data_IF_008309856158
#
_entry.id   IF_008309856158
#
_cell.length_a   1.000
_cell.length_b   1.000
_cell.length_c   1.000
_cell.angle_alpha   90.00
_cell.angle_beta   90.00
_cell.angle_gamma   90.00
#
_symmetry.space_group_name_H-M   'P 1'
#
loop_
_entity.id
_entity.type
_entity.pdbx_description
1 polymer ?
#
# COMPACT_ATOMS: atom_id res chain seq x y z
N UNK A 1 26.45 19.40 22.74
CA UNK A 1 25.79 18.26 22.56
C UNK A 1 25.48 17.64 23.68
N UNK A 2 24.46 17.31 24.40
CA UNK A 2 24.33 15.89 25.48
C UNK A 2 24.80 14.68 24.94
N UNK A 3 25.55 14.51 25.92
CA UNK A 3 26.45 12.96 25.68
C UNK A 3 25.71 11.86 25.40
N UNK A 4 25.66 11.02 24.34
CA UNK A 4 24.36 9.89 23.97
C UNK A 4 24.37 9.31 25.11
N UNK A 5 23.67 8.49 25.52
CA UNK A 5 23.51 7.40 26.97
C UNK A 5 24.19 6.27 25.78
N UNK A 6 25.17 5.23 26.28
CA UNK A 6 24.97 4.22 26.36
C UNK A 6 23.94 3.06 26.24
N UNK A 7 23.84 1.92 25.36
CA UNK A 7 23.09 0.88 25.48
C UNK A 7 22.88 0.56 26.79
N UNK A 8 23.67 0.69 27.93
CA UNK A 8 23.34 0.02 29.17
C UNK A 8 22.68 0.84 30.03
N UNK A 9 23.08 2.51 29.74
CA UNK A 9 22.69 3.26 30.09
C UNK A 9 21.15 3.66 30.23
N UNK A 10 20.51 3.30 28.73
CA UNK A 10 19.08 2.98 28.01
C UNK A 10 18.48 1.93 28.56
N UNK A 11 18.94 0.44 28.39
CA UNK A 11 18.48 -0.47 29.64
C UNK A 11 18.23 -0.30 30.91
N UNK A 12 19.06 0.38 31.49
CA UNK A 12 18.72 0.39 32.72
C UNK A 12 18.15 1.30 33.04
N UNK A 13 17.56 2.31 32.51
CA UNK A 13 16.38 3.34 32.47
C UNK A 13 15.24 2.88 32.28
N UNK A 14 15.27 2.14 31.14
CA UNK A 14 13.55 1.59 31.00
C UNK A 14 13.32 0.26 31.71
N UNK A 15 14.55 -0.60 32.24
CA UNK A 15 13.97 -1.21 33.87
C UNK A 15 13.46 -0.72 34.48
N UNK A 16 14.20 0.65 35.29
CA UNK A 16 13.68 1.55 36.44
C UNK A 16 12.96 1.96 36.41
N UNK A 17 12.07 2.74 35.22
CA UNK A 17 11.42 3.82 35.05
C UNK A 17 10.03 3.69 33.96
N UNK A 18 10.44 2.24 33.28
CA UNK A 18 9.37 2.08 32.18
C UNK A 18 9.23 0.55 31.82
N UNK A 19 9.34 -0.17 33.17
CA UNK A 19 8.38 -1.52 33.11
C UNK A 19 9.47 -2.38 32.23
N UNK A 20 10.63 -2.22 31.69
CA UNK A 20 11.01 -3.03 30.42
C UNK A 20 11.12 -4.21 31.07
N UNK A 21 10.72 -5.61 30.10
CA UNK A 21 10.24 -7.00 30.63
C UNK A 21 10.92 -7.70 28.83
N UNK A 22 11.29 -9.11 29.41
CA UNK A 22 11.21 -9.94 28.37
C UNK A 22 12.79 -10.08 27.84
N UNK A 23 14.02 -9.20 28.29
CA UNK A 23 15.18 -9.19 27.30
C UNK A 23 16.22 -10.32 27.36
N UNK A 24 15.87 -11.06 28.37
CA UNK A 24 16.35 -12.25 28.30
C UNK A 24 16.18 -13.40 27.48
N UNK A 25 15.24 -12.97 26.69
CA UNK A 25 14.85 -13.68 25.30
C UNK A 25 15.25 -13.47 24.51
N UNK A 26 16.09 -12.68 24.21
CA UNK A 26 16.88 -11.88 23.15
C UNK A 26 18.13 -12.35 23.29
N UNK A 27 18.91 -12.98 21.92
CA UNK A 27 20.35 -13.34 22.13
C UNK A 27 21.08 -11.79 22.22
N UNK A 28 22.18 -11.94 22.70
CA UNK A 28 23.48 -11.08 22.85
C UNK A 28 24.34 -10.53 21.97
N UNK A 29 24.18 -11.52 20.91
CA UNK A 29 25.26 -11.36 19.48
C UNK A 29 23.96 -12.02 18.61
N UNK A 30 23.54 -11.41 17.29
CA UNK A 30 22.51 -11.97 16.28
C UNK A 30 23.61 -11.66 14.99
N UNK A 31 23.82 -13.02 14.33
CA UNK A 31 24.06 -12.47 13.18
C UNK A 31 22.64 -13.31 11.91
N UNK A 32 22.05 -11.63 11.02
CA UNK A 32 20.93 -12.61 10.05
C UNK A 32 20.96 -13.55 9.21
N UNK A 33 22.63 -13.42 9.02
CA UNK A 33 22.60 -15.27 8.30
C UNK A 33 22.73 -16.47 8.99
N UNK A 34 22.62 -16.60 10.45
CA UNK A 34 22.35 -17.61 11.16
C UNK A 34 20.92 -17.95 11.33
N UNK A 35 19.99 -17.07 10.50
CA UNK A 35 18.05 -17.86 10.07
C UNK A 35 17.96 -18.16 8.75
N UNK A 36 16.68 -19.07 8.89
CA UNK A 36 16.12 -19.62 7.29
C UNK A 36 15.70 -18.15 6.86
N UNK A 37 16.29 -17.41 6.25
CA UNK A 37 15.31 -16.46 5.45
C UNK A 37 15.77 -14.93 6.71
N UNK A 38 15.05 -13.64 6.06
CA UNK A 38 14.94 -12.22 6.18
C UNK A 38 14.70 -12.65 8.03
N UNK A 39 15.61 -11.70 8.84
CA UNK A 39 14.85 -11.66 9.94
C UNK A 39 13.94 -10.43 10.51
N UNK A 40 13.30 -10.85 11.38
CA UNK A 40 12.15 -10.12 11.38
C UNK A 40 11.78 -9.42 12.79
N UNK A 41 12.33 -8.28 12.89
CA UNK A 41 11.46 -7.61 13.98
C UNK A 41 10.44 -6.69 13.93
N UNK A 42 9.35 -7.37 14.63
CA UNK A 42 8.13 -6.61 14.86
C UNK A 42 7.51 -6.57 16.62
N UNK A 43 6.57 -5.68 16.36
CA UNK A 43 5.75 -5.65 17.47
C UNK A 43 5.24 -6.40 18.16
N UNK A 44 4.61 -7.39 16.57
CA UNK A 44 3.86 -9.02 16.49
C UNK A 44 4.83 -9.98 16.74
N UNK A 45 4.88 -10.78 18.36
CA UNK A 45 5.51 -11.99 18.61
C UNK A 45 5.27 -13.36 17.57
N UNK A 46 4.07 -13.27 16.98
CA UNK A 46 4.17 -14.07 15.97
C UNK A 46 5.10 -14.05 14.56
N UNK A 47 5.01 -12.83 14.15
CA UNK A 47 6.16 -12.60 13.02
C UNK A 47 7.02 -12.22 13.54
N UNK A 48 7.53 -12.02 14.85
CA UNK A 48 9.26 -11.85 15.00
C UNK A 48 9.77 -13.22 14.59
N UNK A 49 10.87 -13.43 14.24
CA UNK A 49 11.72 -13.79 14.04
C UNK A 49 12.59 -14.28 15.41
N UNK A 50 12.66 -13.17 16.53
CA UNK A 50 12.83 -13.08 17.47
C UNK A 50 12.00 -13.15 18.77
N UNK A 51 12.01 -13.34 20.07
CA UNK A 51 10.64 -12.57 20.67
C UNK A 51 11.18 -10.94 20.94
N UNK A 52 10.59 -10.20 20.66
CA UNK A 52 10.15 -8.83 21.27
C UNK A 52 10.40 -8.85 22.52
N UNK A 53 11.07 -7.97 23.39
CA UNK A 53 11.34 -7.06 24.60
C UNK A 53 10.14 -6.13 24.33
N UNK A 54 9.83 -5.52 25.75
CA UNK A 54 8.29 -4.56 25.74
C UNK A 54 9.26 -4.08 26.83
N UNK A 55 8.36 -2.59 26.48
CA UNK A 55 8.68 -1.29 27.93
C UNK A 55 7.05 -0.60 27.33
N UNK A 56 6.76 -0.03 28.68
CA UNK A 56 5.49 0.84 28.59
C UNK A 56 5.51 2.41 28.86
N UNK A 57 5.05 3.58 28.47
CA UNK A 57 5.16 4.54 28.10
C UNK A 57 3.98 5.11 28.30
N UNK A 58 3.68 5.94 29.12
CA UNK A 58 2.69 6.57 30.03
C UNK A 58 2.41 8.08 29.38
N UNK A 59 3.34 8.44 28.50
CA UNK A 59 2.64 9.93 27.85
C UNK A 59 3.58 10.12 26.78
N UNK A 60 3.28 11.09 25.58
CA UNK A 60 3.57 10.81 24.10
C UNK A 60 5.25 12.10 24.55
N UNK A 61 5.21 12.52 25.66
CA UNK A 61 6.47 13.36 25.58
C UNK A 61 7.99 12.18 26.54
N UNK A 62 7.27 11.35 27.39
CA UNK A 62 8.25 10.03 27.26
C UNK A 62 8.94 9.17 25.60
N UNK A 63 7.71 9.08 25.12
CA UNK A 63 7.60 8.28 24.04
C UNK A 63 8.99 9.34 22.79
N UNK A 64 8.05 10.43 22.56
CA UNK A 64 9.35 11.58 21.91
C UNK A 64 11.01 11.49 22.65
N UNK A 65 11.04 11.80 24.13
CA UNK A 65 12.65 11.65 24.78
C UNK A 65 12.88 10.57 24.68
N UNK A 66 12.46 8.99 24.20
CA UNK A 66 13.23 7.61 23.81
C UNK A 66 13.07 7.62 22.84
N UNK A 67 12.40 7.71 21.96
CA UNK A 67 12.28 7.50 20.28
C UNK A 67 12.30 8.62 19.44
N UNK A 68 11.65 9.76 19.79
CA UNK A 68 11.39 10.73 18.82
C UNK A 68 12.74 11.57 18.75
N UNK A 69 12.63 12.47 17.38
CA UNK A 69 13.16 13.37 17.26
C UNK A 69 13.27 14.47 18.15
N UNK A 70 14.62 14.88 19.19
CA UNK A 70 14.26 16.24 20.25
C UNK A 70 13.96 17.42 19.51
N UNK A 71 13.04 18.09 20.05
CA UNK A 71 13.25 19.89 19.88
C UNK A 71 14.45 20.55 19.25
N UNK A 72 15.14 20.55 20.22
CA UNK A 72 16.64 20.96 19.96
C UNK A 72 17.40 20.91 18.68
N UNK A 73 16.60 20.60 17.75
CA UNK A 73 16.91 19.61 16.31
C UNK A 73 16.55 20.75 15.47
N UNK A 74 16.21 21.42 15.92
CA UNK A 74 14.71 22.53 15.09
C UNK A 74 15.02 24.11 15.47
N UNK A 75 14.81 24.80 13.83
CA UNK A 75 15.29 26.56 14.61
C UNK A 75 16.02 26.64 13.95
N UNK A 76 16.72 27.82 14.60
CA UNK A 76 17.97 28.37 13.56
C UNK A 76 19.55 27.64 13.57
N UNK A 77 19.36 26.89 12.54
CA UNK A 77 20.88 26.22 12.01
C UNK A 77 20.64 24.64 12.59
N UNK A 78 19.12 24.08 12.13
CA UNK A 78 18.98 23.07 12.75
C UNK A 78 17.62 22.91 11.52
N UNK A 79 17.09 22.09 11.50
CA UNK A 79 15.95 21.72 10.78
C UNK A 79 14.56 22.59 10.98
N UNK A 80 13.75 23.01 9.85
CA UNK A 80 12.87 23.78 9.69
C UNK A 80 11.53 22.82 10.00
N UNK A 81 10.32 22.80 10.56
CA UNK A 81 9.10 21.79 10.62
C UNK A 81 8.71 21.35 9.31
N UNK A 82 8.65 20.62 9.16
CA UNK A 82 8.32 19.46 7.55
C UNK A 82 6.93 18.48 8.02
N UNK A 83 6.92 18.30 8.80
CA UNK A 83 5.35 17.73 9.40
C UNK A 83 4.33 17.93 8.91
N UNK A 84 3.95 17.31 8.19
CA UNK A 84 2.35 18.08 8.20
C UNK A 84 1.25 17.98 9.14
N UNK A 85 0.70 19.27 9.51
CA UNK A 85 0.16 19.67 10.61
C UNK A 85 -0.88 19.33 10.88
N UNK A 86 -1.46 19.09 11.88
CA UNK A 86 -3.70 18.87 11.74
C UNK A 86 -4.17 20.22 11.75
N UNK A 87 -5.65 19.95 11.11
CA UNK A 87 -6.00 21.32 11.56
C UNK A 87 -5.99 21.87 12.95
N UNK A 88 -6.29 23.11 12.78
CA UNK A 88 -6.24 23.88 14.23
C UNK A 88 -7.30 23.65 15.46
N UNK A 89 -6.48 23.37 16.57
CA UNK A 89 -7.75 22.16 17.99
C UNK A 89 -8.70 22.95 17.94
N UNK A 90 -10.00 22.02 18.25
CA UNK A 90 -11.28 22.45 18.63
C UNK A 90 -11.44 21.01 19.39
N UNK A 91 -12.01 20.63 20.95
CA UNK A 91 -12.52 20.11 21.49
C UNK A 91 -13.72 19.48 21.33
N UNK A 92 -14.44 20.10 20.85
CA UNK A 92 -15.80 19.57 20.09
C UNK A 92 -15.83 18.98 18.90
N UNK A 93 -14.89 19.34 17.91
CA UNK A 93 -14.45 18.42 16.98
C UNK A 93 -13.55 17.00 16.85
N UNK A 94 -13.03 16.96 17.87
CA UNK A 94 -12.30 15.88 18.19
C UNK A 94 -12.91 15.09 19.13
N UNK A 95 -13.82 15.36 20.09
CA UNK A 95 -14.93 14.67 20.68
C UNK A 95 -15.33 12.92 20.00
N UNK A 96 -15.68 13.66 18.66
CA UNK A 96 -15.78 12.24 17.46
C UNK A 96 -14.42 12.18 16.66
N UNK A 97 -13.60 11.25 17.72
CA UNK A 97 -12.22 10.86 17.29
C UNK A 97 -12.07 9.78 15.95
N UNK A 98 -13.75 9.21 15.71
CA UNK A 98 -13.57 8.36 14.93
C UNK A 98 -13.66 8.98 13.04
N UNK A 99 -14.29 10.11 13.05
CA UNK A 99 -14.25 11.05 12.52
C UNK A 99 -12.68 11.96 11.95
N UNK A 100 -11.81 12.28 12.94
CA UNK A 100 -11.19 12.73 13.11
C UNK A 100 -9.93 12.30 13.46
N UNK A 101 -9.61 11.00 12.83
CA UNK A 101 -8.40 9.84 12.90
C UNK A 101 -6.88 10.75 12.35
N UNK A 102 -7.25 11.04 11.06
CA UNK A 102 -5.98 11.77 10.58
C UNK A 102 -5.43 12.67 11.47
N UNK A 103 -6.03 13.66 12.02
CA UNK A 103 -5.76 14.91 12.58
C UNK A 103 -4.76 14.38 14.07
N UNK A 104 -5.63 13.55 14.85
CA UNK A 104 -4.51 12.84 15.84
C UNK A 104 -3.44 11.81 15.25
N UNK A 105 -3.47 11.20 14.01
CA UNK A 105 -2.24 10.72 13.83
C UNK A 105 -1.28 11.75 13.40
N UNK A 106 -1.69 12.80 12.32
CA UNK A 106 -1.08 13.71 11.96
C UNK A 106 -0.28 14.28 13.01
N UNK A 107 -0.82 15.15 14.23
CA UNK A 107 -0.29 15.93 15.42
C UNK A 107 0.70 14.50 16.21
N UNK A 108 0.09 13.39 16.39
CA UNK A 108 1.13 12.22 16.95
C UNK A 108 2.71 12.05 15.94
N UNK A 109 2.73 12.18 14.73
CA UNK A 109 3.92 11.74 14.30
C UNK A 109 4.48 13.34 14.66
N UNK A 110 4.08 14.58 13.95
CA UNK A 110 4.29 16.03 14.00
C UNK A 110 5.15 16.39 15.59
N UNK A 111 4.48 15.72 16.92
CA UNK A 111 5.04 15.71 18.21
C UNK A 111 5.99 15.10 18.66
N UNK A 112 5.93 13.50 17.63
CA UNK A 112 7.48 12.25 18.01
C UNK A 112 8.58 12.78 17.05
N UNK A 113 8.31 13.47 15.94
CA UNK A 113 9.18 13.35 14.96
C UNK A 113 9.18 14.63 14.16
N UNK A 114 8.89 15.58 15.05
CA UNK A 114 8.89 17.08 14.43
C UNK A 114 8.82 18.05 15.93
N UNK A 115 8.65 19.40 15.40
CA UNK A 115 8.70 20.56 15.97
C UNK A 115 7.45 20.39 17.30
N UNK A 116 7.73 19.93 18.33
CA UNK A 116 6.52 19.22 19.27
C UNK A 116 5.53 20.62 19.81
N UNK A 117 6.36 21.82 19.87
CA UNK A 117 5.45 22.84 20.24
C UNK A 117 4.70 23.75 19.36
N UNK A 118 4.27 23.21 18.13
CA UNK A 118 3.46 23.62 16.67
C UNK A 118 1.78 22.96 17.34
N UNK A 119 1.69 21.52 17.76
CA UNK A 119 0.90 20.58 17.64
C UNK A 119 1.03 20.48 19.42
N UNK A 120 1.19 21.41 20.57
CA UNK A 120 1.08 21.16 21.77
C UNK A 120 -0.25 21.08 22.58
N UNK A 121 -1.25 22.08 21.66
CA UNK A 121 -2.67 22.33 22.32
C UNK A 121 -3.40 20.57 21.91
N UNK A 122 -2.61 19.37 21.02
CA UNK A 122 -2.99 17.74 20.91
C UNK A 122 -2.74 17.48 22.55
N UNK A 123 -1.63 17.87 23.52
CA UNK A 123 -1.08 16.97 24.15
C UNK A 123 -2.14 15.95 24.88
N UNK A 124 -2.80 16.87 25.62
CA UNK A 124 -3.76 15.93 26.57
C UNK A 124 -4.54 15.19 25.66
N UNK A 125 -5.31 15.77 24.18
CA UNK A 125 -6.02 14.28 23.55
C UNK A 125 -4.98 13.24 23.30
N UNK A 126 -3.96 13.42 23.20
CA UNK A 126 -2.64 11.99 22.49
C UNK A 126 -2.82 11.50 23.79
N UNK A 127 -2.46 11.89 24.62
CA UNK A 127 -2.03 11.18 26.43
C UNK A 127 -3.51 10.43 26.40
N UNK A 128 -4.67 11.19 25.99
CA UNK A 128 -5.83 10.17 26.72
C UNK A 128 -5.94 9.31 26.19
N UNK A 129 -5.77 9.43 24.76
CA UNK A 129 -6.54 8.38 23.23
C UNK A 129 -5.19 7.10 23.05
N UNK A 130 -3.52 7.61 22.84
CA UNK A 130 -2.92 6.65 22.63
C UNK A 130 -2.23 5.84 23.82
N UNK A 131 -2.39 6.48 25.15
CA UNK A 131 -1.19 6.55 26.15
C UNK A 131 -2.17 5.16 27.49
N UNK A 132 -1.49 4.99 27.89
CA UNK A 132 -0.25 4.12 27.82
C UNK A 132 0.23 2.95 27.03
N UNK A 133 0.88 3.52 26.09
CA UNK A 133 1.42 2.70 24.88
C UNK A 133 2.67 1.54 25.66
N UNK A 134 2.58 0.17 24.57
CA UNK A 134 3.72 -0.57 24.84
C UNK A 134 4.65 -0.56 23.66
N UNK A 135 5.96 -0.29 23.93
CA UNK A 135 6.72 -0.09 23.07
C UNK A 135 7.65 -1.75 22.76
N UNK A 136 7.99 -2.25 21.35
CA UNK A 136 8.71 -3.31 20.55
C UNK A 136 10.06 -2.80 21.21
N UNK A 137 11.27 -3.62 21.71
CA UNK A 137 13.01 -3.29 22.17
C UNK A 137 12.82 -4.42 21.88
N UNK A 138 14.36 -4.42 20.75
CA UNK A 138 14.95 -5.34 20.26
C UNK A 138 16.60 -4.72 20.67
N UNK A 139 17.36 -5.84 21.87
CA UNK A 139 18.44 -4.89 22.11
C UNK A 139 19.76 -6.14 22.78
N UNK A 140 20.98 -6.05 22.21
CA UNK A 140 21.74 -6.74 22.94
C UNK A 140 23.43 -6.12 22.33
N UNK A 141 24.45 -6.93 22.84
CA UNK A 141 25.53 -6.25 22.58
C UNK A 141 26.02 -5.97 20.98
N UNK A 142 25.17 -7.12 19.86
CA UNK A 142 25.81 -6.98 18.49
C UNK A 142 24.92 -7.41 17.63
N UNK A 143 24.58 -6.65 16.41
CA UNK A 143 24.04 -7.14 16.03
C UNK A 143 25.32 -7.00 14.06
N UNK A 144 25.01 -8.39 13.21
CA UNK A 144 25.58 -7.94 11.93
C UNK A 144 24.22 -8.92 11.04
N UNK A 145 24.05 -7.41 9.75
CA UNK A 145 23.64 -7.68 8.74
C UNK A 145 24.22 -8.14 7.72
N UNK A 146 23.35 -8.93 7.09
CA UNK A 146 24.25 -9.91 6.14
C UNK A 146 23.79 -10.07 4.65
N UNK A 147 23.85 -9.94 3.73
CA UNK A 147 23.36 -9.49 2.08
C UNK A 147 22.53 -11.22 2.15
N UNK A 148 22.30 -12.26 2.50
CA UNK A 148 21.87 -13.18 2.45
C UNK A 148 20.34 -12.90 3.06
N UNK A 149 20.39 -12.59 4.68
CA UNK A 149 19.19 -12.75 4.69
C UNK A 149 18.66 -10.99 5.58
N UNK A 150 18.09 -10.04 4.94
CA UNK A 150 17.95 -8.63 5.17
C UNK A 150 17.24 -8.58 6.86
N UNK A 151 17.71 -7.67 7.47
CA UNK A 151 16.92 -7.19 9.01
C UNK A 151 15.70 -6.51 7.99
N UNK A 152 14.33 -6.83 8.85
CA UNK A 152 12.95 -6.11 8.26
C UNK A 152 12.71 -5.59 9.54
N UNK A 153 12.09 -4.64 9.51
CA UNK A 153 11.60 -4.00 11.21
C UNK A 153 10.03 -3.82 10.99
N UNK A 154 9.43 -4.21 11.62
CA UNK A 154 7.72 -3.82 11.01
C UNK A 154 6.86 -5.15 10.88
N UNK A 155 5.85 -4.90 10.39
CA UNK A 155 4.41 -5.82 10.52
C UNK A 155 3.84 -6.28 9.66
N UNK A 156 2.88 -7.51 9.09
CA UNK A 156 2.65 -6.91 7.71
C UNK A 156 1.11 -5.79 7.54
N UNK A 157 0.59 -5.56 8.92
CA UNK A 157 -0.56 -4.80 8.92
C UNK A 157 -0.48 -3.39 9.56
N UNK A 158 0.65 -2.98 9.79
CA UNK A 158 1.42 -1.90 10.29
C UNK A 158 0.21 -0.74 10.51
N UNK A 159 -0.05 -0.53 12.14
CA UNK A 159 -0.58 0.58 13.14
C UNK A 159 -0.10 1.37 13.47
N UNK A 160 1.22 1.59 13.14
CA UNK A 160 2.51 2.66 13.11
C UNK A 160 3.20 2.45 14.77
N UNK A 161 2.59 2.02 14.98
CA UNK A 161 3.44 1.41 16.66
C UNK A 161 4.83 1.07 16.27
N UNK A 162 5.68 2.04 17.13
CA UNK A 162 7.40 2.22 16.74
C UNK A 162 7.72 0.90 17.24
N UNK A 163 8.69 0.39 16.39
CA UNK A 163 9.81 -0.88 16.84
C UNK A 163 11.07 -0.16 16.84
N UNK A 164 11.77 -0.31 18.32
CA UNK A 164 13.00 0.11 18.73
C UNK A 164 14.36 -0.60 18.86
N UNK A 165 15.32 -0.35 18.37
CA UNK A 165 16.42 -0.83 18.05
C UNK A 165 17.32 0.04 19.14
N UNK A 166 18.30 -1.31 19.78
CA UNK A 166 18.79 -0.46 21.06
C UNK A 166 20.55 -1.59 20.96
N UNK A 167 21.72 -1.24 20.25
CA UNK A 167 22.70 -2.01 20.22
C UNK A 167 24.25 -1.56 20.40
N UNK A 168 25.03 -2.23 21.50
CA UNK A 168 26.32 -1.56 21.31
C UNK A 168 26.71 -1.19 19.98
N UNK A 169 26.81 -2.63 19.44
CA UNK A 169 27.19 -2.59 18.02
C UNK A 169 26.54 -2.91 16.82
N UNK A 170 26.26 -2.25 15.69
CA UNK A 170 25.65 -2.62 14.17
C UNK A 170 26.20 -2.71 13.31
N UNK A 171 26.56 -3.78 12.65
CA UNK A 171 27.40 -4.07 11.86
C UNK A 171 26.83 -4.12 10.36
N UNK A 172 26.99 -3.81 8.97
CA UNK A 172 26.15 -4.25 7.95
C UNK A 172 27.44 -3.99 7.30
N UNK A 173 27.02 -5.90 6.83
CA UNK A 173 28.47 -6.73 5.47
C UNK A 173 27.86 -5.98 4.21
N UNK A 174 28.69 -6.07 3.31
CA UNK A 174 28.40 -5.99 1.90
C UNK A 174 27.02 -6.53 1.46
N UNK A 175 26.32 -5.44 0.76
CA UNK A 175 24.82 -5.87 0.60
C UNK A 175 23.77 -6.26 1.64
N UNK A 176 24.61 -6.44 2.69
CA UNK A 176 23.34 -6.15 3.75
C UNK A 176 22.57 -4.91 4.17
N UNK A 177 21.29 -5.41 4.58
CA UNK A 177 19.84 -4.52 4.85
C UNK A 177 18.94 -4.14 5.76
N UNK A 178 18.97 -3.05 6.39
CA UNK A 178 18.02 -2.76 7.29
C UNK A 178 17.10 -2.34 6.42
N UNK A 179 15.77 -2.54 6.60
CA UNK A 179 14.46 -2.14 5.84
C UNK A 179 13.69 -2.16 6.88
N UNK A 180 13.11 -0.91 6.66
CA UNK A 180 11.88 -0.51 8.05
C UNK A 180 10.65 -0.16 7.39
N UNK A 181 9.43 -0.99 7.40
CA UNK A 181 7.83 -1.12 7.20
C UNK A 181 6.91 -0.39 8.10
N UNK A 182 7.66 0.00 9.30
CA UNK A 182 7.01 1.23 10.14
C UNK A 182 7.93 1.99 10.64
N UNK A 183 7.05 3.01 11.66
CA UNK A 183 7.99 3.82 12.58
C UNK A 183 9.01 3.08 13.57
N UNK A 184 10.06 3.96 13.89
CA UNK A 184 11.01 3.01 14.43
C UNK A 184 12.39 3.90 15.27
N UNK A 185 12.94 4.04 16.22
CA UNK A 185 14.00 4.71 16.67
C UNK A 185 15.41 3.26 16.58
N UNK A 186 16.49 3.91 16.04
CA UNK A 186 18.11 2.87 16.03
C UNK A 186 18.74 3.85 17.31
N UNK A 187 19.63 2.95 18.27
CA UNK A 187 20.43 3.97 18.62
C UNK A 187 21.40 2.78 18.81
N UNK A 188 22.58 2.93 18.86
CA UNK A 188 23.98 2.32 18.61
C UNK A 188 25.50 3.26 19.22
N UNK A 189 26.00 2.74 19.64
CA UNK A 189 27.49 3.42 20.55
C UNK A 189 27.91 3.26 19.46
N UNK A 190 27.99 2.39 18.49
CA UNK A 190 28.98 1.81 16.87
C UNK A 190 28.34 1.55 15.92
N UNK A 191 28.25 2.15 14.95
CA UNK A 191 27.59 1.24 13.20
C UNK A 191 28.77 1.54 12.37
N UNK A 192 28.85 0.16 12.01
CA UNK A 192 30.53 -0.02 10.54
C UNK A 192 29.52 -0.49 9.71
N UNK A 193 29.42 -0.04 8.47
CA UNK A 193 29.15 -0.44 7.36
C UNK A 193 29.94 -1.28 6.16
N UNK A 194 30.56 -1.74 6.25
CA UNK A 194 31.72 -2.79 5.44
C UNK A 194 30.71 -2.76 4.21
N UNK A 195 32.36 -1.86 3.07
CA UNK A 195 32.14 -2.17 1.97
C UNK A 195 32.96 -2.91 1.12
N UNK A 196 33.02 -3.62 0.14
CA UNK A 196 33.61 -4.20 -0.65
C UNK A 196 34.43 -3.22 -1.49
N UNK A 197 34.23 -1.83 -1.47
CA UNK A 197 35.25 -0.72 -2.28
C UNK A 197 34.98 0.40 -0.73
N UNK A 198 36.25 1.21 -0.99
CA UNK A 198 36.46 1.88 0.10
C UNK A 198 35.99 3.31 -0.56
N UNK A 199 36.06 3.53 -1.64
CA UNK A 199 35.10 4.47 -1.81
C UNK A 199 34.16 3.82 -3.03
N UNK A 200 32.90 3.72 -2.87
CA UNK A 200 31.42 4.19 -3.41
C UNK A 200 31.06 5.58 -3.74
N UNK A 201 31.33 5.48 -5.34
CA UNK A 201 30.56 6.65 -5.40
C UNK A 201 29.30 6.97 -5.55
N UNK A 202 28.04 8.14 -5.70
CA UNK A 202 26.94 8.03 -5.97
C UNK A 202 26.84 7.83 -7.07
N UNK A 203 25.96 6.25 -7.52
CA UNK A 203 25.84 5.48 -8.54
C UNK A 203 26.58 4.03 -8.53
N UNK A 204 27.15 3.49 -7.69
CA UNK A 204 27.55 2.28 -7.55
C UNK A 204 26.30 1.52 -7.16
N UNK A 205 25.98 0.64 -8.08
CA UNK A 205 24.65 -0.29 -7.85
C UNK A 205 24.77 -1.67 -6.56
N UNK A 206 25.02 -1.02 -5.59
CA UNK A 206 25.21 -1.72 -4.38
C UNK A 206 23.70 -1.74 -4.02
N UNK A 207 23.02 -0.73 -4.08
CA UNK A 207 21.59 -0.57 -3.27
C UNK A 207 21.58 0.26 -1.69
N UNK A 208 20.60 0.63 -1.29
CA UNK A 208 20.83 1.26 -0.17
C UNK A 208 20.83 0.18 0.77
N UNK A 209 21.48 0.10 2.39
CA UNK A 209 21.81 -0.58 3.23
C UNK A 209 20.68 -0.13 4.33
N UNK A 210 19.93 1.01 3.94
CA UNK A 210 18.78 1.36 5.26
C UNK A 210 17.98 1.90 4.26
N UNK A 211 16.48 0.80 4.17
CA UNK A 211 15.46 1.45 3.58
C UNK A 211 14.08 1.77 4.45
N UNK A 212 13.53 2.84 4.09
CA UNK A 212 11.99 3.41 5.01
C UNK A 212 11.08 2.80 3.59
N UNK A 213 10.54 2.11 3.73
CA UNK A 213 9.64 1.75 2.66
C UNK A 213 7.99 1.15 3.13
N UNK A 214 7.07 2.53 2.54
CA UNK A 214 5.70 1.61 1.98
C UNK A 214 5.31 0.84 1.31
N UNK A 215 4.30 -0.20 1.83
CA UNK A 215 3.40 -1.09 1.19
C UNK A 215 2.60 -0.39 -0.07
N UNK A 216 3.11 -1.77 -1.19
CA UNK A 216 2.69 -1.45 -2.27
C UNK A 216 0.67 -1.73 -2.13
N UNK A 217 0.10 -0.81 -2.48
CA UNK A 217 -1.00 -1.46 -2.94
C UNK A 217 -1.56 -2.70 -3.56
N UNK A 218 -2.38 -3.36 -3.53
CA UNK A 218 -3.07 -4.78 -4.52
C UNK A 218 -3.79 -3.89 -5.79
N UNK A 219 -3.48 -5.18 -6.51
CA UNK A 219 -4.13 -4.86 -7.55
C UNK A 219 -5.40 -4.99 -7.91
N UNK A 220 -6.26 -4.79 -8.38
CA UNK A 220 -7.64 -4.68 -8.78
C UNK A 220 -7.93 -5.72 -9.02
N UNK A 221 -9.49 -6.71 -8.97
CA UNK A 221 -9.83 -7.41 -9.89
C UNK A 221 -10.50 -7.22 -11.14
N UNK A 222 -10.24 -8.40 -12.13
CA UNK A 222 -11.24 -7.49 -13.70
C UNK A 222 -12.30 -8.36 -13.59
N UNK A 223 -13.48 -7.55 -14.04
CA UNK A 223 -14.60 -7.60 -14.30
C UNK A 223 -15.18 -9.02 -15.05
N UNK A 224 -16.00 -9.77 -15.04
CA UNK A 224 -15.94 -11.13 -15.17
C UNK A 224 -17.39 -10.46 -17.03
N UNK A 225 -16.65 -11.28 -18.28
CA UNK A 225 -17.72 -11.20 -19.46
C UNK A 225 -19.14 -11.23 -18.99
N UNK A 226 -19.56 -10.50 -20.20
CA UNK A 226 -21.68 -10.64 -19.86
C UNK A 226 -21.71 -12.25 -20.81
N UNK A 227 -22.33 -13.30 -20.43
CA UNK A 227 -22.96 -14.36 -21.39
C UNK A 227 -23.77 -13.62 -22.31
N UNK A 228 -23.57 -14.66 -23.44
CA UNK A 228 -24.31 -14.52 -24.56
C UNK A 228 -25.71 -14.71 -24.80
N UNK A 229 -26.67 -14.11 -25.30
CA UNK A 229 -28.01 -13.92 -25.62
C UNK A 229 -28.35 -15.05 -26.45
N UNK A 230 -29.30 -15.97 -26.00
CA UNK A 230 -29.85 -17.38 -26.11
C UNK A 230 -30.34 -17.15 -27.76
N UNK A 231 -29.95 -17.52 -28.86
CA UNK A 231 -30.86 -17.45 -30.35
C UNK A 231 -32.45 -18.19 -29.92
N UNK A 232 -33.39 -17.12 -30.49
CA UNK A 232 -34.63 -17.64 -31.09
C UNK A 232 -34.57 -18.89 -31.92
N UNK A 233 -36.04 -19.93 -31.50
CA UNK A 233 -36.52 -20.99 -32.43
C UNK A 233 -37.25 -20.40 -33.20
N UNK A 234 -36.73 -20.85 -34.35
CA UNK A 234 -37.17 -21.08 -35.43
C UNK A 234 -39.21 -21.24 -35.51
N UNK A 235 -40.21 -20.37 -36.68
CA UNK A 235 -40.95 -21.11 -36.65
C UNK A 235 -41.61 -22.41 -37.30
N UNK A 236 -42.52 -23.37 -37.02
CA UNK A 236 -42.63 -24.02 -37.97
C UNK A 236 -43.86 -23.73 -39.56
N UNK A 237 -43.52 -24.57 -40.67
CA UNK A 237 -44.23 -24.30 -41.99
C UNK A 237 -45.68 -24.36 -41.89
N UNK A 238 -46.45 -23.13 -42.54
CA UNK A 238 -47.68 -24.07 -43.05
C UNK A 238 -47.98 -25.38 -43.08
N UNK A 239 -49.53 -25.90 -43.23
CA UNK A 239 -50.02 -26.97 -43.31
C UNK A 239 -51.38 -26.58 -44.50
N UNK A 240 -51.30 -26.91 -45.54
CA UNK A 240 -51.97 -26.88 -46.67
C UNK A 240 -53.29 -28.02 -45.99
N UNK A 241 -54.40 -27.75 -46.82
CA UNK A 241 -55.88 -28.89 -46.83
C UNK A 241 -56.57 -28.64 -48.00
N UNK A 242 -56.11 -29.39 -49.13
CA UNK A 242 -57.23 -29.24 -50.43
C UNK A 242 -56.91 -28.10 -51.28
N UNK A 243 -57.58 -27.18 -50.78
CA UNK A 243 -57.42 -26.08 -51.61
C UNK A 243 -57.43 -24.59 -50.30
N UNK A 244 -57.24 -24.67 -49.29
CA UNK A 244 -56.83 -24.21 -48.28
C UNK A 244 -55.82 -24.07 -46.97
N UNK A 245 -55.69 -22.90 -46.52
CA UNK A 245 -54.47 -22.67 -45.58
C UNK A 245 -55.11 -23.64 -44.58
N UNK A 246 -54.81 -25.08 -43.72
CA UNK A 246 -55.39 -25.98 -42.62
C UNK A 246 -54.54 -24.99 -41.48
N UNK A 247 -53.16 -24.91 -41.80
CA UNK A 247 -52.63 -24.06 -40.17
C UNK A 247 -51.74 -23.11 -41.12
N UNK A 248 -51.57 -21.98 -40.66
CA UNK A 248 -51.07 -20.66 -40.70
C UNK A 248 -48.86 -20.97 -39.95
N UNK A 249 -48.08 -20.59 -41.03
CA UNK A 249 -47.04 -20.90 -40.54
C UNK A 249 -46.67 -19.87 -39.16
N UNK A 250 -46.04 -20.19 -38.46
CA UNK A 250 -45.97 -19.45 -36.75
C UNK A 250 -44.34 -18.41 -37.24
N UNK A 251 -44.50 -17.70 -36.63
CA UNK A 251 -43.13 -16.56 -36.40
C UNK A 251 -42.24 -17.22 -35.78
N UNK A 252 -41.10 -17.45 -35.86
CA UNK A 252 -39.52 -17.10 -34.96
C UNK A 252 -39.38 -16.64 -34.05
N UNK A 253 -39.26 -16.95 -32.52
CA UNK A 253 -39.43 -16.07 -31.77
C UNK A 253 -37.82 -15.07 -31.80
N UNK A 254 -38.16 -14.28 -30.70
CA UNK A 254 -36.97 -13.51 -30.46
C UNK A 254 -35.99 -14.18 -30.03
N UNK A 255 -34.35 -13.49 -29.97
CA UNK A 255 -33.34 -13.60 -29.91
C UNK A 255 -33.39 -13.41 -28.10
N UNK A 256 -32.55 -14.04 -27.52
CA UNK A 256 -32.54 -13.12 -26.14
C UNK A 256 -31.42 -12.41 -25.92
N UNK A 257 -31.12 -11.11 -25.27
CA UNK A 257 -29.75 -10.00 -24.83
C UNK A 257 -28.70 -10.55 -24.40
N UNK A 258 -27.79 -10.71 -24.62
CA UNK A 258 -26.49 -10.22 -24.34
C UNK A 258 -26.63 -9.87 -22.47
N UNK A 259 -25.89 -10.31 -21.91
CA UNK A 259 -25.74 -9.35 -20.43
C UNK A 259 -24.42 -8.71 -20.13
N UNK A 260 -24.64 -7.31 -19.99
CA UNK A 260 -23.73 -6.55 -19.53
C UNK A 260 -22.36 -7.30 -19.17
N UNK A 261 -21.49 -6.86 -19.02
CA UNK A 261 -19.84 -7.18 -18.65
C UNK A 261 -20.01 -6.71 -17.08
N UNK A 262 -19.22 -7.14 -16.19
CA UNK A 262 -19.03 -6.55 -14.52
C UNK A 262 -17.98 -5.56 -14.90
N UNK A 263 -17.93 -4.71 -13.79
CA UNK A 263 -17.11 -3.50 -13.65
C UNK A 263 -15.47 -4.50 -12.84
N UNK A 264 -14.61 -3.72 -13.32
CA UNK A 264 -13.21 -3.89 -12.57
C UNK A 264 -13.08 -3.50 -11.29
N UNK A 265 -12.32 -4.23 -10.35
CA UNK A 265 -12.50 -3.51 -9.29
C UNK A 265 -11.21 -2.29 -9.05
N UNK A 266 -11.46 -1.07 -8.38
CA UNK A 266 -10.20 -0.16 -8.40
C UNK A 266 -8.84 -1.38 -7.74
N UNK A 267 -7.68 -0.68 -8.01
CA UNK A 267 -6.39 -0.55 -7.33
C UNK A 267 -6.53 -0.06 -5.95
N UNK A 268 -5.73 -0.93 -4.75
CA UNK A 268 -5.60 -0.50 -3.33
C UNK A 268 -4.59 0.97 -3.41
N UNK A 269 -4.48 1.97 -2.49
CA UNK A 269 -3.62 2.68 -1.75
C UNK A 269 -2.48 2.25 -1.63
N UNK A 270 -0.99 2.60 -2.03
CA UNK A 270 0.05 2.25 -1.53
C UNK A 270 0.18 2.98 0.08
N UNK A 271 0.60 2.00 0.64
CA UNK A 271 0.76 2.43 1.91
C UNK A 271 2.73 3.49 2.24
N UNK A 272 2.02 4.93 3.32
CA UNK A 272 2.63 5.84 3.26
C UNK A 272 4.05 5.33 4.11
N UNK A 273 5.16 5.23 3.70
CA UNK A 273 6.65 5.07 4.67
C UNK A 273 6.41 5.88 5.82
N UNK A 274 7.48 5.10 7.08
CA UNK A 274 7.24 5.62 8.61
C UNK A 274 8.09 6.53 8.85
N UNK A 275 8.58 6.96 9.83
CA UNK A 275 9.32 8.07 10.39
C UNK A 275 10.69 7.32 11.31
N UNK A 276 11.63 7.68 10.67
CA UNK A 276 12.99 6.57 11.39
C UNK A 276 14.06 7.41 12.07
N UNK A 277 14.29 7.01 13.34
CA UNK A 277 15.02 7.62 13.74
C UNK A 277 15.98 7.37 14.27
N UNK A 278 17.33 7.19 13.59
CA UNK A 278 18.93 6.54 13.66
C UNK A 278 19.84 7.38 14.29
N UNK A 279 20.47 6.99 15.87
CA UNK A 279 21.37 7.92 16.47
C UNK A 279 22.09 6.76 16.88
N UNK A 280 23.46 7.25 16.21
CA UNK A 280 24.70 6.82 16.68
C UNK A 280 26.17 7.07 17.48
N UNK A 281 27.17 6.92 18.44
CA UNK A 281 28.02 7.09 18.53
C UNK A 281 29.06 7.71 17.29
N UNK A 282 29.55 6.36 17.28
CA UNK A 282 30.81 6.54 16.34
C UNK A 282 29.78 5.44 15.12
N UNK A 283 30.44 6.15 14.02
CA UNK A 283 30.09 6.03 12.32
C UNK A 283 31.25 5.72 11.75
N UNK A 284 30.87 4.38 10.94
CA UNK A 284 32.05 4.42 9.79
C UNK A 284 31.41 3.64 8.27
N UNK A 285 32.00 4.11 7.44
CA UNK A 285 31.76 3.51 6.36
C UNK A 285 30.75 4.40 5.26
N UNK A 286 30.25 3.23 4.01
CA UNK A 286 29.09 4.19 2.84
C UNK A 286 27.93 3.77 3.49
N UNK A 287 27.19 5.08 3.98
CA UNK A 287 25.54 5.08 4.36
C UNK A 287 24.90 5.12 3.37
N UNK A 288 24.13 4.43 2.37
CA UNK A 288 23.18 4.89 1.44
C UNK A 288 21.59 4.10 2.29
N UNK A 289 21.37 5.83 2.34
CA UNK A 289 19.63 5.59 2.43
C UNK A 289 18.70 5.93 1.59
N UNK A 290 17.75 4.99 1.81
CA UNK A 290 16.48 5.54 0.85
C UNK A 290 15.21 5.36 2.07
N UNK A 291 14.51 6.43 1.29
CA UNK A 291 12.94 7.03 1.67
C UNK A 291 12.08 6.89 0.42
N UNK A 292 10.83 5.52 0.44
CA UNK A 292 10.04 5.56 -0.19
C UNK A 292 8.75 4.87 -0.11
N UNK A 293 7.52 5.89 -0.29
CA UNK A 293 6.86 5.69 -0.20
C UNK A 293 6.12 4.24 -1.29
N UNK A 294 5.11 3.47 -0.71
CA UNK A 294 4.45 2.32 -1.30
C UNK A 294 3.96 2.78 -2.78
N UNK A 295 3.88 1.79 -3.77
CA UNK A 295 2.91 1.83 -4.27
C UNK A 295 1.60 1.85 -4.69
N UNK A 296 0.62 3.32 -6.14
CA UNK A 296 -0.89 2.30 -5.99
C UNK A 296 -1.14 1.17 -6.51
N UNK A 297 -1.70 0.16 -6.65
CA UNK A 297 -2.05 -0.85 -7.41
C UNK A 297 -2.98 -0.32 -8.46
N UNK A 298 -2.58 -1.35 -9.81
CA UNK A 298 -3.42 -0.81 -10.68
C UNK A 298 -5.00 -0.97 -10.89
N UNK A 299 -5.86 -0.39 -11.31
CA UNK A 299 -7.24 -0.47 -11.70
C UNK A 299 -7.42 -2.10 -12.16
N UNK A 300 -8.49 -2.71 -12.10
CA UNK A 300 -8.73 -4.03 -13.29
C UNK A 300 -9.62 -3.50 -14.38
N UNK A 301 -9.69 -4.49 -14.97
CA UNK A 301 -10.39 -4.42 -16.13
C UNK A 301 -11.71 -4.33 -16.73
N UNK A 302 -12.14 -3.92 -16.90
CA UNK A 302 -13.91 -3.63 -17.09
C UNK A 302 -14.08 -5.24 -17.98
N UNK A 303 -15.68 -5.66 -18.04
CA UNK A 303 -15.82 -7.34 -18.17
C UNK A 303 -16.35 -6.59 -19.69
N UNK A 304 -15.99 -8.01 -20.85
CA UNK A 304 -16.67 -7.26 -22.30
C UNK A 304 -18.33 -7.69 -22.01
N UNK A 305 -18.98 -6.73 -22.76
CA UNK A 305 -20.59 -7.05 -22.85
C UNK A 305 -21.09 -8.80 -23.83
N UNK A 306 -21.95 -9.66 -23.76
CA UNK A 306 -22.36 -10.51 -23.82
C UNK A 306 -22.98 -10.17 -25.50
N UNK A 307 -22.55 -10.63 -26.15
CA UNK A 307 -23.08 -11.04 -27.82
C UNK A 307 -24.67 -11.24 -27.29
N UNK A 308 -25.81 -10.03 -28.41
CA UNK A 308 -27.09 -10.51 -28.23
C UNK A 308 -27.90 -12.08 -29.52
N UNK A 309 -28.55 -12.66 -28.85
CA UNK A 309 -28.49 -13.81 -29.28
C UNK A 309 -29.68 -13.64 -31.01
N UNK A 310 -29.62 -14.30 -32.04
CA UNK A 310 -30.35 -14.10 -33.21
C UNK A 310 -31.49 -14.51 -32.94
N UNK A 311 -32.35 -13.74 -34.39
CA UNK A 311 -33.71 -13.81 -33.58
C UNK A 311 -34.03 -14.93 -34.88
N UNK A 312 -35.09 -16.34 -34.07
CA UNK A 312 -35.49 -17.17 -35.47
C UNK A 312 -36.20 -16.73 -36.22
N UNK A 313 -35.96 -17.59 -37.61
CA UNK A 313 -36.41 -17.51 -38.40
C UNK A 313 -37.92 -17.67 -38.57
N UNK A 314 -38.64 -17.35 -39.31
CA UNK A 314 -39.88 -17.68 -39.48
C UNK A 314 -40.80 -18.83 -40.45
N UNK A 315 -41.42 -19.45 -40.06
CA UNK A 315 -41.93 -20.67 -40.98
C UNK A 315 -41.87 -20.57 -42.34
N UNK A 316 -41.96 -21.53 -43.20
CA UNK A 316 -41.73 -21.39 -44.69
C UNK A 316 -43.21 -21.23 -44.69
N UNK A 317 -43.64 -20.56 -45.69
CA UNK A 317 -44.76 -20.61 -47.03
C UNK A 317 -45.62 -21.83 -47.54
N UNK A 318 -46.15 -21.94 -47.70
CA UNK A 318 -46.65 -23.58 -48.61
C UNK A 318 -47.66 -22.45 -50.07
N UNK A 319 -48.11 -23.39 -50.87
CA UNK A 319 -49.04 -22.69 -51.77
C UNK A 319 -50.06 -21.79 -51.21
N UNK A 320 -50.65 -22.33 -50.28
CA UNK A 320 -51.87 -21.89 -49.35
C UNK A 320 -51.89 -20.79 -48.30
N UNK A 321 -50.72 -21.30 -47.68
CA UNK A 321 -50.26 -20.38 -46.32
C UNK A 321 -49.24 -19.18 -46.45
N UNK A 322 -49.35 -18.27 -45.71
CA UNK A 322 -48.01 -16.90 -45.75
C UNK A 322 -46.87 -18.00 -45.03
N UNK A 323 -45.66 -17.14 -45.46
CA UNK A 323 -44.62 -17.53 -44.05
C UNK A 323 -45.09 -16.93 -42.65
N UNK A 324 -44.61 -17.10 -42.06
CA UNK A 324 -44.16 -16.73 -40.60
C UNK A 324 -43.55 -15.30 -40.82
N UNK A 325 -43.08 -14.74 -39.80
CA UNK A 325 -42.67 -13.36 -39.68
C UNK A 325 -41.15 -14.05 -38.35
N UNK A 326 -39.98 -13.38 -39.22
CA UNK A 326 -38.67 -13.82 -38.16
C UNK A 326 -38.92 -12.85 -37.05
N UNK A 327 -38.22 -13.35 -35.92
CA UNK A 327 -38.25 -13.20 -34.80
C UNK A 327 -36.93 -11.58 -34.72
N UNK A 328 -37.24 -10.99 -33.80
CA UNK A 328 -36.06 -9.63 -33.85
C UNK A 328 -35.00 -10.32 -32.95
N UNK A 329 -33.57 -9.92 -32.90
CA UNK A 329 -32.34 -9.91 -32.95
C UNK A 329 -32.74 -9.33 -31.31
N UNK A 330 -31.73 -9.94 -30.34
CA UNK A 330 -31.66 -9.53 -29.45
C UNK A 330 -30.59 -8.59 -28.90
N UNK A 331 -30.67 -7.91 -28.27
CA UNK A 331 -29.73 -6.73 -28.34
C UNK A 331 -28.27 -7.13 -27.61
N UNK A 332 -27.01 -6.58 -27.64
CA UNK A 332 -26.00 -7.17 -26.96
C UNK A 332 -25.94 -6.19 -25.49
N UNK A 333 -25.02 -7.07 -24.55
CA UNK A 333 -24.98 -6.16 -23.13
C UNK A 333 -23.62 -5.33 -23.50
N UNK A 334 -23.32 -4.27 -22.31
CA UNK A 334 -22.53 -3.57 -22.28
C UNK A 334 -21.34 -3.95 -22.01
N UNK A 335 -20.09 -3.36 -22.33
CA UNK A 335 -18.95 -3.57 -21.15
C UNK A 335 -18.97 -2.93 -20.08
N UNK A 336 -18.51 -3.56 -19.23
CA UNK A 336 -18.36 -3.29 -17.70
C UNK A 336 -17.25 -1.75 -17.62
N UNK A 337 -17.25 -0.85 -16.75
CA UNK A 337 -16.37 -0.28 -16.69
C UNK A 337 -15.00 -0.89 -15.94
N UNK A 338 -13.89 -0.03 -16.15
CA UNK A 338 -12.95 -0.51 -15.34
C UNK A 338 -12.79 -0.04 -14.00
N UNK A 339 -11.47 -0.56 -13.06
CA UNK A 339 -11.03 0.26 -11.98
C UNK A 339 -10.16 0.87 -11.94
N UNK A 340 -10.26 2.38 -11.21
CA UNK A 340 -9.32 3.07 -10.97
C UNK A 340 -7.84 2.57 -10.36
N UNK A 341 -6.88 3.14 -10.98
CA UNK A 341 -5.64 2.91 -10.32
C UNK A 341 -5.63 3.26 -8.78
N UNK A 342 -5.08 2.60 -7.98
CA UNK A 342 -4.88 3.10 -6.20
C UNK A 342 -3.43 4.15 -6.35
N UNK A 343 -3.56 5.06 -5.39
CA UNK A 343 -3.22 6.48 -5.42
C UNK A 343 -1.32 5.96 -4.31
N UNK A 344 -0.38 6.04 -4.68
CA UNK A 344 0.41 6.15 -3.92
C UNK A 344 0.36 6.27 -2.46
N UNK A 345 1.66 5.95 -1.53
CA UNK A 345 1.99 6.42 -0.21
C UNK A 345 3.03 7.70 -0.50
N UNK A 346 3.16 8.54 0.38
CA UNK A 346 4.29 9.04 -0.06
C UNK A 346 5.32 8.53 1.52
N UNK A 347 6.08 9.03 0.87
CA UNK A 347 7.94 8.71 1.61
C UNK A 347 8.04 9.93 2.64
N UNK A 348 8.69 8.46 3.60
CA UNK A 348 8.70 8.77 4.88
C UNK A 348 10.08 9.60 5.49
N UNK A 349 10.20 9.97 6.26
CA UNK A 349 11.31 10.59 7.05
C UNK A 349 12.57 9.72 7.46
N UNK A 350 13.66 9.93 7.25
CA UNK A 350 15.13 9.31 8.25
C UNK A 350 15.61 10.43 8.74
N UNK A 351 16.11 10.32 10.00
CA UNK A 351 16.72 11.20 10.77
C UNK A 351 17.53 10.75 10.97
N UNK A 352 18.83 10.71 10.78
CA UNK A 352 20.14 10.48 10.98
C UNK A 352 21.27 11.11 11.54
N UNK A 353 21.33 10.74 13.08
CA UNK A 353 22.60 11.71 14.11
C UNK A 353 23.72 10.87 14.57
N UNK A 354 24.90 11.11 14.44
CA UNK A 354 25.86 10.76 15.04
C UNK A 354 27.24 11.32 15.63
N UNK A 355 27.65 11.12 16.40
CA UNK A 355 28.44 12.25 17.14
C UNK A 355 29.97 12.36 16.20
N UNK A 356 30.75 10.94 16.21
CA UNK A 356 31.88 10.73 15.69
C UNK A 356 31.97 10.10 14.28
N UNK A 357 32.01 10.94 13.12
CA UNK A 357 31.89 10.08 11.64
C UNK A 357 32.73 9.72 11.33
N UNK A 358 34.15 10.09 11.52
CA UNK A 358 35.33 9.29 11.18
C UNK A 358 35.38 9.33 9.34
N UNK A 359 35.69 8.50 9.07
CA UNK A 359 35.86 8.03 7.52
C UNK A 359 34.01 7.87 6.69
N UNK A 360 32.93 8.20 7.53
CA UNK A 360 31.70 7.86 7.20
C UNK A 360 31.19 8.99 5.53
N UNK A 361 30.87 8.16 4.54
CA UNK A 361 30.72 8.87 3.32
C UNK A 361 28.75 8.47 3.22
N UNK A 362 28.04 9.34 2.01
CA UNK A 362 26.73 9.62 2.55
C UNK A 362 26.22 9.60 0.76
N UNK A 363 25.21 8.73 0.49
CA UNK A 363 24.55 8.90 -0.19
C UNK A 363 22.72 8.91 0.07
N UNK A 364 22.09 9.76 -0.09
CA UNK A 364 20.34 9.61 0.55
C UNK A 364 19.51 9.88 -0.82
N UNK A 365 18.42 9.16 -0.97
CA UNK A 365 17.70 9.38 -1.72
C UNK A 365 15.84 9.14 -0.77
N UNK A 366 15.39 10.00 -1.38
CA UNK A 366 14.01 10.11 -0.62
C UNK A 366 13.12 10.00 -2.18
N UNK A 367 12.00 9.49 -1.97
CA UNK A 367 10.97 9.62 -3.34
C UNK A 367 9.82 9.02 -3.14
N UNK A 368 8.57 9.41 -3.34
CA UNK A 368 6.92 9.45 -3.27
C UNK A 368 6.84 7.85 -3.75
N UNK A 369 6.14 6.93 -3.41
CA UNK A 369 5.53 6.04 -4.41
C UNK A 369 4.74 6.41 -5.81
N UNK A 370 4.84 5.27 -6.68
CA UNK A 370 3.98 6.00 -8.08
C UNK A 370 2.36 5.52 -7.87
N UNK A 371 1.78 6.19 -8.67
CA UNK A 371 0.32 5.74 -8.54
C UNK A 371 0.24 4.81 -9.95
N UNK A 372 -1.12 3.81 -9.21
CA UNK A 372 -1.18 2.82 -10.03
C UNK A 372 -2.28 3.16 -11.50
N UNK A 373 -2.12 2.48 -12.54
CA UNK A 373 -2.37 2.55 -14.19
C UNK A 373 -4.22 2.28 -13.54
N UNK A 374 -4.99 3.38 -13.94
CA UNK A 374 -6.58 2.61 -14.10
C UNK A 374 -6.83 1.63 -15.67
N UNK A 375 -7.69 0.80 -15.28
CA UNK A 375 -8.16 -0.12 -16.25
C UNK A 375 -8.67 0.10 -17.42
N UNK A 376 -8.62 -0.45 -18.05
CA UNK A 376 -9.32 -0.14 -19.46
C UNK A 376 -11.22 -0.89 -19.34
N UNK A 377 -11.87 -0.08 -20.02
CA UNK A 377 -13.08 -0.73 -19.75
C UNK A 377 -13.13 -1.46 -21.08
N UNK A 378 -14.59 -2.62 -20.77
CA UNK A 378 -15.18 -3.83 -21.26
C UNK A 378 -15.53 -2.82 -23.01
N UNK A 379 -15.39 -3.76 -24.05
CA UNK A 379 -16.12 -3.82 -25.00
C UNK A 379 -17.59 -4.39 -24.89
N UNK A 380 -18.47 -3.05 -25.63
CA UNK A 380 -19.89 -4.12 -25.63
C UNK A 380 -20.08 -4.98 -26.36
N UNK A 381 -21.12 -5.75 -26.31
CA UNK A 381 -21.33 -6.82 -27.08
C UNK A 381 -22.15 -6.26 -28.70
N UNK A 382 -21.92 -7.26 -29.30
CA UNK A 382 -22.75 -6.81 -30.74
C UNK A 382 -24.08 -7.49 -30.62
N UNK A 383 -24.75 -6.50 -30.91
CA UNK A 383 -26.40 -6.81 -31.20
C UNK A 383 -27.13 -8.59 -32.20
N UNK A 384 -27.53 -9.33 -32.07
CA UNK A 384 -27.95 -10.30 -32.79
C UNK A 384 -28.62 -9.75 -33.77
N UNK A 385 -28.54 -10.81 -34.90
CA UNK A 385 -29.46 -10.45 -36.26
C UNK A 385 -31.03 -10.73 -36.11
N UNK A 386 -31.29 -10.10 -36.59
CA UNK A 386 -32.65 -10.72 -36.75
C UNK A 386 -33.17 -11.78 -38.02
N UNK A 387 -34.45 -12.45 -37.43
CA UNK A 387 -34.81 -13.87 -38.05
C UNK A 387 -35.20 -13.03 -39.62
N UNK A 388 -35.12 -14.53 -40.40
CA UNK A 388 -35.96 -14.16 -41.78
C UNK A 388 -37.06 -14.83 -41.80
N UNK A 389 -38.33 -14.01 -42.86
CA UNK A 389 -39.32 -14.28 -42.98
C UNK A 389 -40.08 -13.51 -43.85
N UNK A 390 -41.55 -14.03 -43.36
CA UNK A 390 -42.51 -12.62 -43.93
C UNK A 390 -42.58 -11.33 -44.41
N UNK A 391 -42.28 -11.43 -42.91
CA UNK A 391 -41.35 -9.59 -42.86
C UNK A 391 -39.92 -10.31 -42.06
N UNK A 392 -38.50 -9.77 -42.38
CA UNK A 392 -37.51 -10.39 -41.56
C UNK A 392 -37.39 -9.72 -40.20
N UNK A 393 -37.16 -9.81 -39.18
CA UNK A 393 -36.90 -9.33 -37.85
C UNK A 393 -35.89 -8.70 -37.86
N UNK A 394 -36.28 -7.15 -36.80
CA UNK A 394 -35.11 -6.36 -37.04
C UNK A 394 -33.61 -6.86 -35.97
N UNK A 395 -32.62 -6.36 -36.36
CA UNK A 395 -31.22 -6.91 -35.52
C UNK A 395 -31.52 -6.14 -34.51
N UNK A 396 -30.94 -6.75 -33.41
CA UNK A 396 -30.75 -6.42 -31.93
C UNK A 396 -29.51 -4.76 -31.93
N UNK A 397 -29.79 -4.42 -30.84
CA UNK A 397 -28.49 -2.92 -30.60
C UNK A 397 -27.35 -3.72 -30.28
N UNK A 398 -26.39 -2.71 -30.47
CA UNK A 398 -24.61 -3.52 -29.99
C UNK A 398 -24.76 -2.45 -28.86
N UNK A 399 -24.15 -3.00 -27.42
CA UNK A 399 -24.02 -2.66 -26.13
C UNK A 399 -22.83 -1.39 -26.52
N UNK A 400 -22.75 -0.62 -25.50
CA UNK A 400 -21.76 0.07 -24.97
C UNK A 400 -20.49 -0.16 -24.45
N UNK A 401 -19.44 0.74 -25.08
CA UNK A 401 -18.30 0.46 -24.32
C UNK A 401 -18.55 0.93 -23.08
N UNK A 402 -17.68 0.40 -22.03
CA UNK A 402 -17.25 0.57 -20.63
C UNK A 402 -16.58 1.79 -20.30
N UNK A 403 -16.01 2.57 -19.70
CA UNK A 403 -15.77 3.42 -19.25
C UNK A 403 -13.93 2.51 -18.80
N UNK A 404 -13.04 3.81 -19.32
CA UNK A 404 -11.27 3.72 -18.81
C UNK A 404 -10.90 4.23 -17.33
N UNK A 405 -10.91 3.29 -16.46
CA UNK A 405 -10.30 4.46 -15.02
C UNK A 405 -9.21 5.48 -15.25
N UNK A 406 -9.18 6.00 -14.09
CA UNK A 406 -8.47 7.13 -14.15
C UNK A 406 -6.95 6.35 -12.86
N UNK A 407 -5.89 6.94 -13.71
CA UNK A 407 -4.81 6.77 -13.00
C UNK A 407 -4.85 6.96 -11.36
N UNK A 408 -4.05 6.49 -10.72
CA UNK A 408 -3.89 6.81 -9.27
C UNK A 408 -2.66 8.29 -9.18
N UNK A 409 -2.87 8.92 -8.10
CA UNK A 409 -1.85 10.32 -7.89
C UNK A 409 -0.66 9.83 -7.05
N UNK A 410 0.38 10.40 -7.69
CA UNK A 410 1.83 10.06 -6.76
C UNK A 410 1.72 10.33 -5.45
N UNK A 411 2.62 9.96 -4.89
CA UNK A 411 2.90 10.37 -3.53
C UNK A 411 3.66 11.29 -3.34
N UNK A 412 3.86 12.03 -1.97
CA UNK A 412 4.73 12.98 -1.75
C UNK A 412 5.90 12.46 -1.53
N UNK A 413 6.89 13.50 -1.64
CA UNK A 413 8.49 12.94 -1.32
C UNK A 413 8.87 12.99 0.22
N UNK A 414 9.43 12.30 0.69
CA UNK A 414 9.81 12.10 2.02
C UNK A 414 10.92 13.01 2.53
N UNK A 415 11.84 13.30 3.67
CA UNK A 415 13.08 13.78 3.47
C UNK A 415 13.62 13.22 4.05
N UNK A 416 15.27 12.94 4.40
CA UNK A 416 16.41 12.18 4.81
C UNK A 416 17.50 13.51 5.09
N UNK A 417 17.56 13.52 6.90
CA UNK A 417 18.48 14.47 7.69
C UNK A 417 19.51 14.14 8.09
N UNK A 418 20.58 14.20 7.78
CA UNK A 418 21.84 14.07 8.99
C UNK A 418 22.28 15.20 9.36
N UNK A 419 22.00 14.68 10.54
CA UNK A 419 22.62 15.63 11.43
C UNK A 419 21.96 17.19 11.42
N UNK A 420 21.11 16.91 11.71
CA UNK A 420 19.78 18.15 11.23
C UNK A 420 19.92 18.52 9.53
N UNK A 421 21.11 18.30 8.69
CA UNK A 421 20.80 19.10 7.10
C UNK A 421 20.11 17.85 6.14
N UNK A 422 19.01 18.80 5.51
CA UNK A 422 18.60 18.02 4.44
C UNK A 422 19.05 17.29 3.54
N UNK A 423 19.18 16.23 2.99
CA UNK A 423 19.92 15.81 1.86
C UNK A 423 19.14 16.14 0.12
#
# INVERSE_FOLDING_TARGET
MNKMRSVDETLAMLREHYHLTDTKRQPEQLKTSDFDGPVIFSHDPKMATVPPAFFTVQTIQELKELGGVPDSEYGPGGMEPHHPLPEPYSAERLANVTGNHVDICKAFRAYIYGYSPLVKDYEDILNAKRFPMKVALYSGESIVVTSSNPLIVGDKYSHGEPVNLTFNKITIEPGGKIIYLTNGSVEANEVVITSPKPHQAPGDNNGPNIENVGSNGGDGGSGNNGSLGRDGSNGNAGQDNKNSCARQATDGTAGGNGTDGARGSDGEKGGDAGDVNFKTGTLSGFVNMLTQGGNGGNGGYGGNGGGGGKGGNGGASTSECRAGKGGKGGNGGNGGNSGNGGNAGDGGNIYFTYQEGGSATFQARAVGGTGGKGGNGGSGGAGGGGGTGSTGGAPGSSGSSGTTGVAGKAGAIGAIYINGKKQ
#
